data_IF_361973716303
#
_entry.id   IF_361973716303
#
_cell.length_a   1.000
_cell.length_b   1.000
_cell.length_c   1.000
_cell.angle_alpha   90.00
_cell.angle_beta   90.00
_cell.angle_gamma   90.00
#
_symmetry.space_group_name_H-M   'P 1'
#
loop_
_entity.id
_entity.type
_entity.pdbx_description
1 polymer ?
#
# COMPACT_ATOMS: atom_id res chain seq x y z
N UNK A 1 -61.89 52.12 3.76
CA UNK A 1 -60.82 51.82 3.28
C UNK A 1 -59.94 50.52 3.48
N UNK A 2 -60.73 49.80 3.28
CA UNK A 2 -60.03 48.24 5.23
C UNK A 2 -59.06 47.35 4.68
N UNK A 3 -57.51 47.79 4.89
CA UNK A 3 -56.67 47.40 5.01
C UNK A 3 -55.99 46.88 6.13
N UNK A 4 -56.44 46.51 7.11
CA UNK A 4 -55.75 45.52 8.03
C UNK A 4 -57.09 44.17 8.23
N UNK A 5 -56.85 42.91 7.51
CA UNK A 5 -57.18 41.85 7.45
C UNK A 5 -56.48 41.10 8.59
N UNK A 6 -56.32 41.21 9.65
CA UNK A 6 -56.09 40.43 10.82
C UNK A 6 -56.03 39.25 10.69
N UNK A 7 -54.91 38.06 10.31
CA UNK A 7 -55.10 36.88 10.34
C UNK A 7 -55.34 35.98 11.32
N UNK A 8 -56.14 35.12 11.21
CA UNK A 8 -57.13 34.64 12.31
C UNK A 8 -55.71 33.78 13.09
N UNK A 9 -55.84 32.99 14.48
CA UNK A 9 -55.03 32.85 15.60
C UNK A 9 -54.48 31.20 14.55
N UNK A 10 -55.79 30.36 14.13
CA UNK A 10 -55.33 29.72 13.77
C UNK A 10 -54.47 29.20 12.22
N UNK A 11 -54.37 30.48 11.96
CA UNK A 11 -54.13 30.87 10.43
C UNK A 11 -52.34 31.11 10.54
N UNK A 12 -52.50 32.05 11.98
CA UNK A 12 -50.67 32.54 12.32
C UNK A 12 -50.38 30.74 12.55
N UNK A 13 -50.71 30.42 13.57
CA UNK A 13 -50.06 28.95 14.03
C UNK A 13 -50.00 27.72 12.43
N UNK A 14 -51.13 28.13 12.10
CA UNK A 14 -50.39 26.92 10.75
C UNK A 14 -49.20 27.33 9.55
N UNK A 15 -49.18 29.02 9.31
CA UNK A 15 -48.05 29.60 8.56
C UNK A 15 -46.58 29.29 9.36
N UNK A 16 -46.85 29.71 10.65
CA UNK A 16 -45.59 28.98 11.52
C UNK A 16 -45.35 27.57 11.38
N UNK A 17 -45.97 26.60 11.75
CA UNK A 17 -45.51 25.24 11.30
C UNK A 17 -45.01 25.13 9.67
N UNK A 18 -46.09 25.16 8.61
CA UNK A 18 -45.45 25.51 7.47
C UNK A 18 -43.99 26.19 7.06
N UNK A 19 -43.68 26.82 7.82
CA UNK A 19 -42.46 27.64 7.75
C UNK A 19 -41.67 27.06 8.48
N UNK A 20 -41.53 26.28 9.79
CA UNK A 20 -41.16 25.55 10.70
C UNK A 20 -40.47 24.55 9.27
N UNK A 21 -41.49 23.65 9.14
CA UNK A 21 -41.22 22.41 8.27
C UNK A 21 -41.09 22.78 7.11
N UNK A 22 -40.84 23.77 6.03
CA UNK A 22 -40.04 24.32 5.15
C UNK A 22 -38.70 24.88 5.71
N UNK A 23 -37.96 25.02 6.80
CA UNK A 23 -36.62 25.52 7.38
C UNK A 23 -36.24 23.82 7.81
N UNK A 24 -36.85 23.24 8.40
CA UNK A 24 -36.17 21.93 8.56
C UNK A 24 -36.03 20.60 6.66
N UNK A 25 -36.40 20.65 6.30
CA UNK A 25 -36.52 20.10 4.81
C UNK A 25 -35.34 20.94 3.92
N UNK A 26 -34.88 22.47 4.30
CA UNK A 26 -34.42 22.89 3.74
C UNK A 26 -32.67 22.64 3.98
N UNK A 27 -32.94 23.29 5.42
CA UNK A 27 -31.79 22.11 6.08
C UNK A 27 -31.22 20.61 5.92
N UNK A 28 -32.33 19.93 6.08
CA UNK A 28 -32.55 18.66 5.62
C UNK A 28 -31.66 18.71 3.90
N UNK A 29 -32.01 18.68 3.30
CA UNK A 29 -32.12 19.13 2.03
C UNK A 29 -30.28 19.80 1.63
N UNK A 30 -29.49 20.33 2.12
CA UNK A 30 -28.72 21.21 2.50
C UNK A 30 -27.26 20.60 3.07
N UNK A 31 -27.39 19.40 4.29
CA UNK A 31 -27.12 18.85 4.94
C UNK A 31 -26.51 17.67 3.82
N UNK A 32 -27.54 16.83 3.25
CA UNK A 32 -27.31 15.53 2.01
C UNK A 32 -26.68 16.02 0.98
N UNK A 33 -26.72 17.13 0.64
CA UNK A 33 -26.35 17.65 -0.64
C UNK A 33 -24.33 17.86 -0.25
N UNK A 34 -24.47 18.29 0.81
CA UNK A 34 -22.93 18.68 1.81
C UNK A 34 -22.58 17.37 1.92
N UNK A 35 -22.96 15.99 2.74
CA UNK A 35 -22.55 14.91 3.03
C UNK A 35 -22.33 14.32 1.82
N UNK A 36 -23.03 13.99 0.77
CA UNK A 36 -22.71 13.51 -0.65
C UNK A 36 -21.51 14.03 -1.56
N UNK A 37 -21.37 15.26 -1.53
CA UNK A 37 -20.55 16.11 -2.40
C UNK A 37 -18.63 15.83 -1.35
N UNK A 38 -19.11 15.76 -0.06
CA UNK A 38 -17.87 15.52 1.16
C UNK A 38 -17.90 13.47 1.03
N UNK A 39 -18.86 13.00 1.03
CA UNK A 39 -18.42 11.39 0.56
C UNK A 39 -18.15 11.36 -0.93
N UNK A 40 -17.80 11.99 -2.19
CA UNK A 40 -16.93 12.09 -3.22
C UNK A 40 -15.77 12.23 -2.89
N UNK A 41 -15.82 13.98 -2.93
CA UNK A 41 -14.29 14.09 -2.44
C UNK A 41 -13.22 13.04 -1.55
N UNK A 42 -13.76 12.88 -0.42
CA UNK A 42 -13.36 11.57 0.08
C UNK A 42 -13.07 10.35 -0.32
N UNK A 43 -13.99 9.83 -1.18
CA UNK A 43 -13.40 8.84 -2.38
C UNK A 43 -12.34 8.81 -3.08
N UNK A 44 -12.39 10.02 -3.70
CA UNK A 44 -11.50 10.52 -4.53
C UNK A 44 -9.61 10.54 -3.77
N UNK A 45 -10.14 10.96 -2.63
CA UNK A 45 -8.72 11.30 -2.21
C UNK A 45 -8.19 9.91 -1.79
N UNK A 46 -8.92 8.96 -0.97
CA UNK A 46 -8.47 7.24 -0.26
C UNK A 46 -8.05 6.88 -1.84
N UNK A 47 -8.76 6.72 -3.18
CA UNK A 47 -8.53 6.42 -4.22
C UNK A 47 -6.60 6.88 -5.00
N UNK A 48 -7.02 8.71 -4.43
CA UNK A 48 -5.45 8.91 -5.34
C UNK A 48 -4.20 8.28 -3.95
N UNK A 49 -4.55 8.20 -2.28
CA UNK A 49 -3.75 7.87 -1.75
C UNK A 49 -3.06 6.25 -1.88
N UNK A 50 -4.29 5.52 -2.42
CA UNK A 50 -4.17 4.05 -2.84
C UNK A 50 -3.22 4.07 -3.79
N UNK A 51 -3.42 4.67 -5.00
CA UNK A 51 -2.34 4.72 -6.24
C UNK A 51 -1.19 5.35 -5.90
N UNK A 52 -0.86 5.88 -5.62
CA UNK A 52 0.71 6.42 -4.78
C UNK A 52 1.41 5.46 -4.25
N UNK A 53 0.18 4.99 -3.12
CA UNK A 53 1.17 3.72 -2.04
C UNK A 53 1.72 2.64 -2.97
N UNK A 54 0.61 2.13 -4.00
CA UNK A 54 0.76 1.36 -4.46
C UNK A 54 1.92 1.64 -5.44
N UNK A 55 1.66 2.73 -6.56
CA UNK A 55 3.12 3.29 -7.09
C UNK A 55 4.67 3.01 -6.28
N UNK A 56 4.74 3.60 -4.89
CA UNK A 56 5.74 2.93 -4.18
C UNK A 56 6.33 1.68 -3.97
N UNK A 57 5.45 1.04 -3.64
CA UNK A 57 5.27 -0.09 -3.80
C UNK A 57 6.00 -1.10 -4.76
N UNK A 58 6.01 -0.44 -6.05
CA UNK A 58 5.98 -0.85 -7.16
C UNK A 58 7.49 -0.38 -7.52
N UNK A 59 7.67 0.99 -7.41
CA UNK A 59 8.96 1.24 -7.34
C UNK A 59 10.06 1.06 -6.78
N UNK A 60 9.63 0.55 -5.29
CA UNK A 60 10.64 0.17 -4.17
C UNK A 60 11.31 -1.55 -4.67
N UNK A 61 10.09 -2.23 -5.29
CA UNK A 61 10.47 -3.80 -5.31
C UNK A 61 11.15 -3.89 -6.81
N UNK A 62 11.22 -2.82 -7.83
CA UNK A 62 11.36 -2.67 -8.85
C UNK A 62 12.95 -2.48 -8.97
N UNK A 63 13.14 -1.30 -7.63
CA UNK A 63 14.43 -0.83 -7.74
C UNK A 63 15.36 -2.16 -6.56
N UNK A 64 14.64 -2.62 -6.31
CA UNK A 64 15.34 -3.85 -5.12
C UNK A 64 16.02 -4.95 -6.41
N UNK A 65 15.23 -4.98 -7.54
CA UNK A 65 15.54 -6.40 -8.64
C UNK A 65 16.34 -5.32 -9.49
N UNK A 66 16.49 -4.17 -10.07
CA UNK A 66 17.49 -3.38 -10.62
C UNK A 66 18.78 -3.64 -9.85
N UNK A 67 18.72 -3.46 -8.56
CA UNK A 67 20.18 -3.78 -7.30
C UNK A 67 20.46 -4.60 -7.83
N UNK A 68 19.58 -5.92 -7.50
CA UNK A 68 19.65 -7.56 -7.70
C UNK A 68 20.28 -8.35 -9.12
N UNK A 69 20.02 -7.24 -9.41
CA UNK A 69 20.27 -7.91 -11.25
C UNK A 69 21.54 -7.35 -11.73
N UNK A 70 22.12 -6.19 -10.87
CA UNK A 70 23.64 -5.38 -11.16
C UNK A 70 24.56 -5.36 -10.18
N UNK A 71 24.20 -6.53 -9.57
CA UNK A 71 25.02 -7.37 -8.07
C UNK A 71 25.28 -8.78 -8.34
N UNK A 72 24.10 -9.49 -9.20
CA UNK A 72 24.40 -10.71 -9.37
C UNK A 72 25.20 -10.97 -10.33
N UNK A 73 26.37 -12.23 -10.01
CA UNK A 73 27.25 -12.60 -10.82
C UNK A 73 26.51 -13.43 -12.00
N UNK A 74 27.63 -12.92 -13.42
CA UNK A 74 27.29 -13.67 -14.59
C UNK A 74 27.11 -15.60 -14.54
N UNK A 75 27.13 -16.15 -15.18
CA UNK A 75 26.59 -17.56 -15.57
C UNK A 75 27.77 -18.01 -15.41
N UNK A 76 28.88 -17.54 -16.25
CA UNK A 76 30.32 -18.72 -15.84
C UNK A 76 30.82 -18.17 -14.65
N UNK A 77 31.09 -17.12 -13.79
CA UNK A 77 31.33 -16.57 -12.69
C UNK A 77 31.11 -17.32 -11.42
N UNK A 78 29.34 -17.80 -11.66
CA UNK A 78 28.46 -18.71 -10.95
C UNK A 78 29.19 -20.59 -11.38
N UNK A 79 28.88 -20.66 -12.36
CA UNK A 79 29.57 -22.06 -12.96
C UNK A 79 30.76 -22.52 -12.49
N UNK A 80 31.78 -21.46 -12.54
CA UNK A 80 33.19 -21.95 -11.69
C UNK A 80 33.40 -21.84 -9.90
N UNK A 81 32.28 -21.32 -9.42
CA UNK A 81 32.24 -21.43 -8.15
C UNK A 81 31.67 -22.25 -7.72
N UNK A 82 30.30 -22.91 -8.16
CA UNK A 82 29.53 -24.13 -8.13
C UNK A 82 30.74 -25.67 -8.45
N UNK A 83 31.46 -25.18 -9.69
CA UNK A 83 31.88 -26.47 -9.95
C UNK A 83 33.06 -26.33 -9.25
N UNK A 84 33.80 -25.31 -8.49
CA UNK A 84 35.47 -25.44 -7.62
C UNK A 84 34.64 -25.95 -6.25
N UNK A 85 33.56 -25.25 -5.78
CA UNK A 85 32.93 -25.67 -4.59
C UNK A 85 31.83 -26.50 -4.74
N UNK A 86 31.50 -27.94 -4.31
CA UNK A 86 29.95 -28.93 -5.05
C UNK A 86 29.36 -28.49 -3.83
N UNK A 87 29.26 -28.20 -2.59
CA UNK A 87 28.40 -27.81 -1.04
C UNK A 87 27.53 -26.74 -1.65
N UNK A 88 28.20 -25.64 -2.14
CA UNK A 88 28.18 -24.26 -2.27
C UNK A 88 26.11 -24.12 -2.75
N UNK A 89 26.11 -23.31 -1.99
CA UNK A 89 24.36 -22.88 -1.77
C UNK A 89 24.38 -21.15 -2.11
N UNK A 90 23.94 -20.58 -2.92
CA UNK A 90 24.20 -19.20 -3.18
C UNK A 90 23.00 -18.52 -2.43
N UNK A 91 23.68 -17.76 -1.46
CA UNK A 91 22.70 -16.84 -0.54
C UNK A 91 21.92 -15.90 -1.31
N UNK A 92 20.91 -15.88 -1.32
CA UNK A 92 19.83 -15.08 -2.06
C UNK A 92 18.92 -14.23 -1.36
N UNK A 93 18.60 -12.86 -0.93
CA UNK A 93 18.18 -12.59 0.13
C UNK A 93 16.57 -12.17 -0.96
N UNK A 94 15.25 -12.16 -0.19
CA UNK A 94 14.30 -11.61 -0.24
C UNK A 94 13.80 -10.57 0.90
N UNK A 95 13.49 -9.47 -0.21
CA UNK A 95 13.38 -8.09 0.51
C UNK A 95 11.69 -7.59 -0.12
N UNK A 96 11.16 -8.50 -1.04
CA UNK A 96 10.17 -7.83 -1.26
C UNK A 96 8.97 -7.16 -0.26
N UNK A 97 8.29 -6.05 -0.85
CA UNK A 97 6.98 -5.35 -0.31
C UNK A 97 5.98 -5.94 -1.42
N UNK A 98 4.78 -6.15 -0.75
CA UNK A 98 3.83 -6.75 -1.02
C UNK A 98 2.55 -6.48 -0.10
N UNK A 99 2.75 -5.32 1.00
CA UNK A 99 1.30 -5.16 2.14
C UNK A 99 0.44 -4.42 1.59
N UNK A 100 0.62 -3.43 0.66
CA UNK A 100 -0.36 -2.49 0.37
C UNK A 100 -1.17 -3.01 -0.79
N UNK A 101 -0.83 -4.19 -1.61
CA UNK A 101 -1.48 -4.60 -2.76
C UNK A 101 -2.09 -5.71 -1.89
N UNK A 102 -1.63 -6.48 -0.66
CA UNK A 102 -2.49 -7.42 -0.20
C UNK A 102 -3.42 -7.17 0.97
N UNK A 103 -3.22 -5.91 1.52
CA UNK A 103 -4.22 -5.71 2.78
C UNK A 103 -4.92 -4.72 1.75
N UNK A 104 -4.78 -3.73 0.21
CA UNK A 104 -6.27 -3.27 -0.09
C UNK A 104 -6.37 -4.07 -1.51
N UNK A 105 -6.29 -4.89 -1.36
CA UNK A 105 -6.65 -5.98 -2.67
C UNK A 105 -8.34 -5.62 -3.03
N UNK A 106 -9.33 -5.85 -1.99
CA UNK A 106 -10.62 -5.05 -1.99
C UNK A 106 -10.94 -3.96 -2.56
N UNK A 107 -9.99 -2.94 -2.22
CA UNK A 107 -10.05 -1.17 -2.85
C UNK A 107 -9.57 -1.49 -4.28
N UNK A 108 -9.09 -2.21 -4.89
CA UNK A 108 -8.67 -1.82 -5.89
C UNK A 108 -9.45 -2.00 -7.34
N UNK A 109 -10.83 -2.09 -6.81
CA UNK A 109 -12.24 -2.07 -8.22
C UNK A 109 -11.93 -0.63 -8.09
N UNK A 110 -11.32 0.42 -7.83
CA UNK A 110 -11.13 1.69 -8.15
C UNK A 110 -9.73 2.08 -9.34
N UNK A 111 -9.25 0.86 -9.63
CA UNK A 111 -8.35 1.29 -10.60
C UNK A 111 -8.81 0.38 -11.84
N UNK A 112 -8.48 1.56 -12.62
CA UNK A 112 -8.39 0.77 -14.17
C UNK A 112 -8.43 -0.88 -14.63
N UNK A 113 -8.88 -1.62 -14.92
CA UNK A 113 -8.88 -2.88 -15.77
C UNK A 113 -7.36 -3.07 -16.58
N UNK A 114 -6.28 -2.66 -16.98
CA UNK A 114 -5.45 -2.92 -17.84
C UNK A 114 -4.10 -2.56 -16.96
N UNK A 115 -4.55 -1.53 -15.92
CA UNK A 115 -3.27 -1.26 -14.63
C UNK A 115 -3.67 -2.70 -13.96
N UNK A 116 -4.71 -2.91 -12.96
CA UNK A 116 -5.27 -3.81 -12.74
C UNK A 116 -4.74 -5.21 -12.83
N UNK A 117 -4.73 -5.92 -14.19
CA UNK A 117 -4.16 -6.73 -14.91
C UNK A 117 -2.51 -7.00 -14.21
N UNK A 118 -2.00 -5.54 -15.05
CA UNK A 118 -0.63 -5.52 -14.77
C UNK A 118 -0.23 -5.75 -13.23
N UNK A 119 -0.58 -5.62 -12.41
CA UNK A 119 -0.52 -5.50 -10.98
C UNK A 119 -0.68 -6.40 -10.69
N UNK A 120 -2.05 -7.33 -11.05
CA UNK A 120 -2.13 -9.10 -10.87
C UNK A 120 -0.61 -9.69 -11.26
N UNK A 121 -0.05 -9.40 -12.53
CA UNK A 121 0.79 -10.10 -13.25
C UNK A 121 2.10 -9.99 -12.33
N UNK A 122 2.82 -8.67 -11.59
CA UNK A 122 3.79 -8.15 -11.53
C UNK A 122 3.87 -8.79 -10.09
N UNK A 123 2.28 -8.41 -9.14
CA UNK A 123 2.83 -9.50 -7.53
C UNK A 123 2.72 -10.96 -7.92
N UNK A 124 1.92 -11.33 -8.99
CA UNK A 124 2.28 -12.90 -9.29
C UNK A 124 3.99 -13.38 -9.64
N UNK A 125 4.70 -12.66 -10.39
CA UNK A 125 5.90 -12.82 -10.94
C UNK A 125 6.98 -12.45 -9.55
N UNK A 126 6.70 -11.61 -8.14
CA UNK A 126 7.26 -11.33 -6.74
C UNK A 126 6.97 -13.05 -6.12
N UNK A 127 5.82 -13.18 -6.29
CA UNK A 127 5.58 -14.36 -5.26
C UNK A 127 6.42 -15.59 -6.39
N UNK A 128 6.19 -15.84 -7.64
CA UNK A 128 7.00 -16.97 -8.21
C UNK A 128 8.47 -16.94 -7.93
N UNK A 129 9.45 -15.34 -7.81
CA UNK A 129 10.52 -15.01 -7.04
C UNK A 129 10.78 -15.64 -6.24
N UNK A 130 10.49 -15.28 -5.25
CA UNK A 130 9.85 -16.25 -3.64
C UNK A 130 10.17 -17.87 -3.68
N UNK A 131 9.28 -18.23 -4.55
CA UNK A 131 8.70 -19.41 -4.07
C UNK A 131 10.29 -20.05 -4.92
N UNK A 132 11.34 -19.87 -5.92
CA UNK A 132 12.46 -20.08 -6.08
C UNK A 132 13.15 -20.08 -5.40
N UNK A 133 12.95 -18.79 -4.82
CA UNK A 133 14.31 -18.80 -3.27
C UNK A 133 14.26 -19.46 -2.09
N UNK A 134 12.54 -19.75 -2.07
CA UNK A 134 12.51 -20.96 -1.52
C UNK A 134 13.37 -22.21 -1.42
N UNK A 135 13.42 -22.52 -2.87
CA UNK A 135 13.24 -23.98 -3.52
C UNK A 135 14.99 -23.89 -3.55
N UNK A 136 15.72 -23.46 -4.02
CA UNK A 136 17.31 -23.43 -3.14
C UNK A 136 17.40 -23.29 -2.05
N UNK A 137 16.90 -22.94 -1.16
CA UNK A 137 17.27 -23.23 0.40
C UNK A 137 16.56 -24.70 1.16
N UNK A 138 15.73 -25.50 0.32
CA UNK A 138 15.34 -26.87 0.49
C UNK A 138 16.65 -27.76 0.47
N UNK A 139 16.88 -29.00 1.51
CA UNK A 139 18.03 -29.82 1.27
C UNK A 139 17.55 -30.29 -0.04
N UNK A 140 16.67 -30.45 -1.06
CA UNK A 140 16.69 -31.46 -2.40
C UNK A 140 17.18 -30.55 -3.30
N UNK A 141 17.78 -29.21 -3.27
CA UNK A 141 18.20 -28.47 -3.96
C UNK A 141 19.95 -29.05 -3.95
N UNK A 142 20.58 -29.35 -2.48
CA UNK A 142 21.61 -29.80 -2.79
C UNK A 142 21.90 -31.17 -3.92
N UNK A 143 20.85 -31.91 -3.81
CA UNK A 143 21.08 -33.26 -4.79
C UNK A 143 21.11 -33.27 -5.99
N UNK A 144 20.89 -32.01 -6.75
CA UNK A 144 21.36 -31.72 -7.99
C UNK A 144 22.60 -31.80 -8.37
N UNK A 145 22.52 -31.82 -9.94
CA UNK A 145 23.56 -31.43 -10.73
C UNK A 145 24.27 -30.15 -10.42
N UNK A 146 25.65 -29.97 -10.60
CA UNK A 146 25.68 -28.87 -10.76
C UNK A 146 25.45 -27.66 -11.85
N UNK A 147 25.01 -28.04 -13.16
CA UNK A 147 23.87 -28.05 -13.65
C UNK A 147 22.53 -27.52 -13.13
N UNK A 148 22.18 -28.75 -13.32
CA UNK A 148 20.52 -28.35 -12.52
C UNK A 148 20.36 -27.42 -10.89
N UNK A 149 21.43 -27.12 -10.36
CA UNK A 149 21.45 -25.70 -9.64
C UNK A 149 22.07 -24.53 -10.18
N UNK A 150 22.58 -24.64 -11.19
CA UNK A 150 22.88 -23.36 -11.90
C UNK A 150 21.85 -23.28 -12.38
N UNK A 151 20.75 -23.91 -13.06
CA UNK A 151 20.23 -23.25 -13.64
C UNK A 151 18.32 -23.23 -12.57
N UNK A 152 18.68 -23.62 -11.47
CA UNK A 152 17.80 -23.14 -10.68
C UNK A 152 18.31 -21.46 -9.96
N UNK A 153 19.48 -20.93 -9.82
CA UNK A 153 19.46 -19.95 -9.28
C UNK A 153 19.29 -19.00 -10.79
N UNK A 154 19.46 -19.57 -12.04
CA UNK A 154 19.68 -18.75 -13.48
C UNK A 154 17.92 -18.64 -14.25
N UNK A 155 16.98 -19.15 -13.40
CA UNK A 155 15.90 -19.26 -13.53
C UNK A 155 15.06 -18.02 -12.37
N UNK A 156 16.07 -17.93 -11.22
CA UNK A 156 15.48 -16.62 -10.47
C UNK A 156 16.05 -15.03 -11.58
N UNK A 157 17.68 -15.07 -11.53
CA UNK A 157 17.72 -14.44 -12.21
C UNK A 157 16.86 -13.69 -13.60
N UNK A 158 16.77 -14.85 -14.83
CA UNK A 158 15.82 -14.39 -15.64
C UNK A 158 14.06 -14.34 -15.29
N UNK A 159 13.25 -14.67 -14.21
CA UNK A 159 12.46 -14.31 -13.74
C UNK A 159 12.37 -12.88 -12.96
N UNK A 160 13.76 -12.46 -12.54
CA UNK A 160 13.84 -11.53 -11.49
C UNK A 160 13.84 -10.19 -12.77
N UNK A 161 14.63 -10.39 -14.13
CA UNK A 161 14.67 -9.77 -15.22
C UNK A 161 13.54 -9.65 -15.85
N UNK A 162 12.40 -10.25 -16.08
CA UNK A 162 10.86 -9.98 -16.24
C UNK A 162 10.06 -8.97 -15.56
N UNK A 163 10.38 -9.37 -14.36
CA UNK A 163 9.51 -8.95 -13.16
C UNK A 163 9.45 -7.46 -12.95
N UNK A 164 11.50 -6.91 -13.29
CA UNK A 164 12.16 -5.76 -13.27
C UNK A 164 11.29 -4.79 -14.44
N UNK A 165 11.49 -5.95 -15.41
CA UNK A 165 11.17 -5.21 -16.92
C UNK A 165 9.14 -4.48 -16.72
N UNK A 166 8.63 -5.71 -16.41
CA UNK A 166 6.76 -5.48 -15.80
C UNK A 166 6.93 -4.64 -14.83
N UNK A 167 7.22 -4.32 -13.89
CA UNK A 167 7.56 -2.75 -12.72
C UNK A 167 7.65 -1.86 -13.52
N UNK A 168 8.66 -1.81 -14.53
CA UNK A 168 9.31 -0.77 -14.76
C UNK A 168 7.95 -0.10 -15.92
N UNK A 169 7.54 -0.96 -16.70
CA UNK A 169 6.31 -0.79 -18.00
C UNK A 169 5.01 -0.24 -16.79
N UNK A 170 4.57 -1.17 -15.90
CA UNK A 170 3.62 -0.70 -15.15
C UNK A 170 4.06 1.07 -14.22
N UNK A 171 4.95 1.25 -13.57
CA UNK A 171 5.28 2.23 -13.41
C UNK A 171 5.02 3.63 -14.42
N UNK A 172 5.55 3.32 -15.50
CA UNK A 172 5.32 4.33 -16.84
C UNK A 172 3.64 4.27 -17.10
N UNK A 173 3.17 3.52 -17.12
CA UNK A 173 1.67 3.33 -17.36
C UNK A 173 0.90 4.02 -16.29
N UNK A 174 1.16 4.26 -14.78
CA UNK A 174 1.02 4.57 -13.85
C UNK A 174 0.73 6.31 -13.94
N UNK A 175 2.11 6.48 -14.55
CA UNK A 175 2.69 7.82 -14.59
C UNK A 175 1.50 8.49 -15.81
N UNK A 176 1.12 8.03 -16.73
CA UNK A 176 0.45 8.09 -17.87
C UNK A 176 -1.11 8.29 -17.29
N UNK A 177 -1.57 7.49 -17.27
CA UNK A 177 -2.98 7.31 -16.46
C UNK A 177 -2.90 8.14 -15.72
N UNK A 178 -2.39 8.64 -14.26
CA UNK A 178 -2.40 9.50 -13.55
C UNK A 178 -1.64 10.77 -13.12
N UNK A 179 -1.83 11.56 -14.25
CA UNK A 179 -0.61 12.75 -14.54
C UNK A 179 -1.11 13.65 -13.31
N UNK A 180 -2.50 13.91 -12.60
CA UNK A 180 -2.56 14.74 -11.46
C UNK A 180 -2.34 14.32 -10.37
N UNK A 181 -1.26 12.98 -9.77
CA UNK A 181 -1.18 12.61 -9.19
C UNK A 181 0.40 12.98 -8.66
N UNK A 182 0.96 13.70 -10.09
CA UNK A 182 2.68 13.66 -10.04
C UNK A 182 3.34 12.57 -9.62
N UNK A 183 3.30 11.68 -10.06
CA UNK A 183 3.80 10.41 -9.82
C UNK A 183 5.53 10.43 -10.40
N UNK A 184 6.41 10.01 -9.52
CA UNK A 184 7.75 9.87 -10.87
C UNK A 184 8.81 8.65 -9.16
N UNK A 185 9.33 8.22 -9.72
CA UNK A 185 10.57 7.14 -9.14
C UNK A 185 11.06 8.24 -8.46
N UNK A 186 11.48 7.84 -6.93
CA UNK A 186 11.80 8.00 -6.00
C UNK A 186 12.20 8.19 -4.41
N UNK A 187 13.22 8.92 -4.87
CA UNK A 187 14.46 8.68 -5.69
C UNK A 187 15.25 8.00 -5.02
N UNK A 188 16.52 6.92 -5.45
CA UNK A 188 17.69 6.79 -4.70
C UNK A 188 19.16 7.02 -5.42
N UNK A 189 19.84 8.29 -4.95
CA UNK A 189 20.93 8.94 -5.30
C UNK A 189 21.69 7.75 -5.38
N UNK A 190 23.10 8.07 -5.71
CA UNK A 190 24.05 7.22 -5.70
C UNK A 190 24.95 6.58 -4.86
N UNK A 191 24.78 6.80 -3.62
CA UNK A 191 25.03 6.74 -2.58
C UNK A 191 24.37 5.02 -2.14
N UNK A 192 25.11 3.90 -3.01
CA UNK A 192 24.86 2.70 -2.62
C UNK A 192 25.10 1.92 -1.20
N UNK A 193 24.74 2.55 -0.20
CA UNK A 193 25.38 2.45 1.27
C UNK A 193 24.23 1.49 1.81
N UNK A 194 24.19 1.65 3.49
CA UNK A 194 23.76 1.13 3.90
C UNK A 194 22.24 1.93 4.30
N UNK A 195 21.39 1.93 4.63
CA UNK A 195 20.13 3.03 5.19
C UNK A 195 21.12 4.09 6.29
N UNK A 196 21.01 5.55 5.70
CA UNK A 196 22.04 6.36 6.77
C UNK A 196 21.11 6.35 7.80
N UNK A 197 21.53 5.73 9.22
CA UNK A 197 21.05 5.81 10.28
C UNK A 197 19.36 6.70 10.49
N UNK A 198 18.55 6.52 10.68
CA UNK A 198 17.51 7.10 10.48
C UNK A 198 17.38 7.61 11.84
N UNK A 199 17.85 8.85 12.42
CA UNK A 199 17.67 9.37 14.09
C UNK A 199 16.55 9.60 13.79
N UNK A 200 15.55 9.21 14.14
CA UNK A 200 13.95 9.35 14.67
C UNK A 200 14.24 10.41 15.63
N UNK A 201 14.61 11.40 15.42
CA UNK A 201 14.38 12.56 16.35
C UNK A 201 12.95 12.52 16.55
N UNK A 202 13.14 12.39 18.56
CA UNK A 202 11.71 12.05 18.93
C UNK A 202 10.72 13.26 18.89
N UNK A 203 9.84 13.28 18.15
CA UNK A 203 9.17 14.15 17.92
C UNK A 203 8.25 13.94 18.96
N UNK A 204 8.28 14.34 20.08
CA UNK A 204 6.88 13.94 21.56
C UNK A 204 5.90 12.98 21.34
N UNK A 205 6.14 11.80 21.30
CA UNK A 205 5.08 11.09 21.79
C UNK A 205 4.66 11.42 23.35
N UNK A 206 3.83 11.79 23.56
CA UNK A 206 3.09 11.99 25.38
C UNK A 206 3.33 10.88 26.05
N UNK A 207 4.18 10.89 27.24
CA UNK A 207 3.90 9.92 27.99
C UNK A 207 2.97 9.07 28.36
N UNK A 208 3.08 7.46 28.42
CA UNK A 208 2.10 6.73 29.13
C UNK A 208 2.10 6.50 30.30
N UNK A 209 2.78 7.17 31.23
CA UNK A 209 2.86 7.07 32.73
C UNK A 209 2.09 8.11 33.48
N UNK A 210 0.31 8.18 33.42
CA UNK A 210 -0.03 8.46 34.24
C UNK A 210 -1.51 8.10 34.60
N UNK A 211 -1.33 6.79 34.82
CA UNK A 211 -2.30 5.81 35.62
C UNK A 211 -1.82 5.25 36.97
N UNK A 212 -1.44 6.04 37.71
CA UNK A 212 -0.92 4.81 38.91
C UNK A 212 -1.99 5.75 40.29
N UNK A 213 -2.50 4.89 41.05
CA UNK A 213 -3.30 5.30 42.51
C UNK A 213 -4.27 6.05 42.40
N UNK A 214 -5.55 5.16 42.56
CA UNK A 214 -6.51 5.62 44.09
C UNK A 214 -6.87 3.95 44.37
N UNK A 215 -6.35 3.65 45.43
CA UNK A 215 -7.33 2.30 45.81
C UNK A 215 -7.70 2.70 47.25
N UNK A 216 -9.22 3.11 47.06
CA UNK A 216 -9.78 3.03 48.02
C UNK A 216 -10.11 2.17 48.66
N UNK A 217 -10.11 1.56 50.01
CA UNK A 217 -10.51 0.44 50.59
C UNK A 217 -11.52 0.38 50.92
N UNK A 218 -12.22 -0.91 50.82
CA UNK A 218 -13.36 -1.00 51.50
C UNK A 218 -13.43 -2.29 52.51
N UNK A 219 -14.09 -1.77 53.56
CA UNK A 219 -14.05 -2.24 54.90
C UNK A 219 -14.38 -3.69 54.67
N UNK A 220 -14.59 -4.85 55.44
CA UNK A 220 -15.53 -6.11 55.24
C UNK A 220 -16.62 -5.83 55.99
N UNK A 221 -17.83 -6.75 56.13
CA UNK A 221 -18.99 -6.90 56.90
C UNK A 221 -18.92 -8.72 56.46
N UNK A 222 -19.20 -9.07 58.03
CA UNK A 222 -19.21 -10.49 58.41
C UNK A 222 -20.88 -10.92 58.15
N UNK A 223 -21.37 -12.35 57.54
CA UNK A 223 -22.05 -12.96 58.33
C UNK A 223 -22.44 -13.72 56.97
#
# INVERSE_FOLDING_TARGET
>A
MDADAALAPEQVILMRAVLAFAAAVAVWMIREIYLGWKATRDARAKRNNLVRALYAEIDFNTRDMEWFLSKSPGEPQLRDKMTANPSLVPHITDARHTEIYRTRLAELHGVTDPILSRMVHFYGMLEKIKVQIDGVNYPSYQTLSVEGRLNGVMVIVRTSRMAHRYGSELLSQMEQDFPALSLSRFDRGDDGGQPSRIEIRAGKFADPEAVSGDSAAVPGSEN
#
